data_IF_769488840713
#
_entry.id   IF_769488840713
#
_cell.length_a   1.000
_cell.length_b   1.000
_cell.length_c   1.000
_cell.angle_alpha   90.00
_cell.angle_beta   90.00
_cell.angle_gamma   90.00
#
_symmetry.space_group_name_H-M   'P 1'
#
loop_
_entity.id
_entity.type
_entity.pdbx_description
1 polymer ?
#
# COMPACT_ATOMS: atom_id res chain seq x y z
N UNK A 1 -14.15 5.18 -24.76
CA UNK A 1 -13.23 4.35 -24.60
C UNK A 1 -12.58 3.59 -23.40
N UNK A 2 -12.46 2.21 -23.43
CA UNK A 2 -11.63 1.73 -22.16
C UNK A 2 -10.36 2.07 -22.29
N UNK A 3 -9.83 2.71 -21.66
CA UNK A 3 -8.18 2.19 -21.16
C UNK A 3 -7.78 1.86 -20.43
N UNK A 4 -7.22 0.55 -20.62
CA UNK A 4 -6.18 -0.36 -20.54
C UNK A 4 -5.48 0.19 -19.30
N UNK A 5 -5.86 0.49 -17.59
CA UNK A 5 -4.26 0.77 -17.09
C UNK A 5 -4.48 -0.53 -16.14
N UNK A 6 -2.98 -0.18 -15.98
CA UNK A 6 -2.23 -1.25 -14.79
C UNK A 6 -2.55 -0.58 -13.45
N UNK A 7 -2.38 -1.91 -12.59
CA UNK A 7 -2.27 -1.54 -11.05
C UNK A 7 -0.75 -0.92 -11.07
N UNK A 8 -1.05 -0.23 -10.28
CA UNK A 8 0.36 0.74 -9.63
C UNK A 8 1.32 -0.33 -8.93
N UNK A 9 0.36 -1.33 -7.96
CA UNK A 9 1.27 -2.08 -7.05
C UNK A 9 1.34 -3.50 -7.68
N UNK A 10 0.09 -4.27 -8.19
CA UNK A 10 0.33 -5.22 -8.40
C UNK A 10 0.80 -5.79 -9.73
N UNK A 11 0.90 -4.38 -11.13
CA UNK A 11 0.33 -4.64 -12.22
C UNK A 11 -0.83 -5.45 -12.64
N UNK A 12 -1.59 -6.27 -12.11
CA UNK A 12 -2.82 -6.74 -12.70
C UNK A 12 -3.77 -5.65 -13.03
N UNK A 13 -3.83 -6.02 -14.66
CA UNK A 13 -4.74 -5.24 -16.12
C UNK A 13 -6.12 -4.93 -14.77
N UNK A 14 -6.37 -3.46 -15.04
CA UNK A 14 -7.85 -3.03 -14.65
C UNK A 14 -8.71 -2.15 -16.04
N UNK A 15 -9.54 -2.95 -16.12
CA UNK A 15 -10.81 -1.86 -17.04
C UNK A 15 -11.79 -0.82 -16.47
N UNK A 16 -11.22 0.37 -16.49
CA UNK A 16 -11.82 1.77 -16.42
C UNK A 16 -12.52 2.11 -18.07
N UNK A 17 -14.14 1.96 -17.42
CA UNK A 17 -14.62 2.57 -18.32
C UNK A 17 -15.53 3.74 -18.12
N UNK A 18 -15.15 5.09 -18.47
CA UNK A 18 -15.59 6.41 -18.35
C UNK A 18 -17.16 6.52 -18.49
N UNK A 19 -17.33 5.85 -19.63
CA UNK A 19 -18.56 6.03 -19.96
C UNK A 19 -19.83 4.94 -19.56
N UNK A 20 -19.39 4.47 -18.39
CA UNK A 20 -20.13 3.33 -17.60
C UNK A 20 -19.64 3.11 -16.52
N UNK A 21 -19.92 3.67 -15.81
CA UNK A 21 -19.52 3.74 -13.89
C UNK A 21 -19.60 1.86 -13.32
N UNK A 22 -20.85 1.91 -13.66
CA UNK A 22 -21.11 0.56 -13.26
C UNK A 22 -20.82 -0.71 -13.80
N UNK A 23 -20.03 -0.36 -15.13
CA UNK A 23 -18.66 -2.06 -15.58
C UNK A 23 -17.38 -1.30 -15.13
N UNK A 24 -17.43 -0.03 -14.04
CA UNK A 24 -15.56 -0.33 -13.11
C UNK A 24 -16.05 -1.27 -12.53
N UNK A 25 -14.29 -1.91 -12.34
CA UNK A 25 -13.58 -2.70 -10.95
C UNK A 25 -14.18 -1.83 -9.81
N UNK A 26 -13.65 -0.63 -9.87
CA UNK A 26 -13.59 -0.01 -8.47
C UNK A 26 -14.84 0.67 -7.92
N UNK A 27 -15.98 -0.20 -8.51
CA UNK A 27 -17.53 0.27 -8.18
C UNK A 27 -17.34 -1.31 -6.74
N UNK A 28 -17.10 -1.95 -6.97
CA UNK A 28 -17.07 -3.22 -6.25
C UNK A 28 -16.71 -3.34 -5.15
N UNK A 29 -15.82 -2.39 -4.52
CA UNK A 29 -14.82 -2.24 -3.63
C UNK A 29 -15.27 -1.21 -2.51
N UNK A 30 -15.74 -1.60 -1.16
CA UNK A 30 -15.38 -0.66 -0.20
C UNK A 30 -14.38 -0.44 0.67
N UNK A 31 -14.11 0.47 0.95
CA UNK A 31 -12.98 0.62 1.69
C UNK A 31 -13.09 1.97 2.71
N UNK A 32 -12.47 1.99 3.90
CA UNK A 32 -12.70 3.02 5.33
C UNK A 32 -12.20 4.37 5.29
N UNK A 33 -12.37 5.07 5.68
CA UNK A 33 -12.49 7.03 5.04
C UNK A 33 -10.70 7.13 5.64
N UNK A 34 -10.34 6.15 6.47
CA UNK A 34 -8.62 6.18 6.71
C UNK A 34 -7.63 5.67 5.89
N UNK A 35 -8.72 4.71 4.91
CA UNK A 35 -7.70 3.73 3.73
C UNK A 35 -7.72 5.12 3.06
N UNK A 36 -8.79 6.27 2.20
CA UNK A 36 -9.35 6.95 1.71
C UNK A 36 -8.01 8.17 1.53
N UNK A 37 -7.83 8.22 3.25
CA UNK A 37 -7.03 9.76 3.87
C UNK A 37 -5.43 8.98 3.27
N UNK A 38 -4.73 7.66 3.41
CA UNK A 38 -3.90 7.04 3.46
C UNK A 38 -3.47 7.23 1.77
N UNK A 39 -4.42 6.46 0.95
CA UNK A 39 -4.28 6.59 -0.37
C UNK A 39 -4.28 8.27 -0.85
N UNK A 40 -5.18 8.94 -0.40
CA UNK A 40 -4.26 10.67 -1.20
C UNK A 40 -2.93 11.30 -0.93
N UNK A 41 -2.64 10.73 0.04
CA UNK A 41 -1.23 10.89 0.57
C UNK A 41 -0.14 10.01 -0.09
N UNK A 42 -0.29 8.91 -0.88
CA UNK A 42 0.59 8.00 -1.69
C UNK A 42 0.96 8.78 -2.74
N UNK A 43 1.64 7.78 -3.43
CA UNK A 43 2.39 8.24 -5.21
C UNK A 43 1.50 7.05 -5.80
N UNK A 44 0.63 6.08 -5.27
CA UNK A 44 -0.32 5.30 -5.92
C UNK A 44 -0.89 5.86 -7.08
N UNK A 45 -1.04 5.65 -8.11
CA UNK A 45 -2.45 5.69 -9.36
C UNK A 45 -3.42 5.10 -8.59
N UNK A 46 -3.73 4.46 -10.25
CA UNK A 46 -4.80 3.15 -10.44
C UNK A 46 -4.63 1.83 -9.21
N UNK A 47 -5.63 1.91 -8.56
CA UNK A 47 -4.90 0.17 -7.74
C UNK A 47 -6.14 -1.03 -7.62
N UNK A 48 -5.69 -1.98 -8.23
CA UNK A 48 -7.54 -3.49 -8.54
C UNK A 48 -7.77 -3.40 -6.75
N UNK A 49 -9.42 -3.86 -6.99
CA UNK A 49 -9.86 -4.19 -5.74
C UNK A 49 -9.02 -5.69 -4.69
N UNK A 50 -7.86 -5.99 -4.93
CA UNK A 50 -7.63 -6.83 -4.30
C UNK A 50 -6.23 -6.05 -3.80
N UNK A 51 -5.73 -4.74 -4.18
CA UNK A 51 -4.65 -4.11 -3.79
C UNK A 51 -5.70 -3.06 -2.78
N UNK A 52 -6.66 -2.55 -2.74
CA UNK A 52 -7.01 -1.76 -2.18
C UNK A 52 -7.88 -2.62 -0.92
N UNK A 53 -8.66 -3.46 -1.07
CA UNK A 53 -9.00 -4.48 -0.02
C UNK A 53 -7.54 -4.93 1.07
N UNK A 54 -6.64 -5.20 0.12
CA UNK A 54 -5.16 -5.46 0.81
C UNK A 54 -5.11 -4.36 1.49
N UNK A 55 -4.89 -2.98 1.41
CA UNK A 55 -4.43 -1.83 1.70
C UNK A 55 -5.21 -1.45 2.91
N UNK A 56 -6.39 -1.34 2.39
CA UNK A 56 -7.41 -1.46 3.56
C UNK A 56 -7.49 -2.28 4.85
N UNK A 57 -7.15 -3.39 4.61
CA UNK A 57 -7.24 -4.40 5.93
C UNK A 57 -5.93 -4.09 6.66
N UNK A 58 -4.57 -3.71 5.99
CA UNK A 58 -3.31 -2.97 6.66
C UNK A 58 -3.73 -2.03 7.37
N UNK A 59 -4.46 -0.81 7.22
CA UNK A 59 -4.70 0.54 7.69
C UNK A 59 -5.44 0.02 8.92
N UNK A 60 -6.84 -0.95 8.87
CA UNK A 60 -7.86 -1.58 9.58
C UNK A 60 -6.32 -2.00 10.74
N UNK A 61 -6.03 -2.43 10.75
CA UNK A 61 -4.49 -3.53 11.46
C UNK A 61 -3.43 -2.67 12.34
N UNK A 62 -3.39 -1.58 11.57
CA UNK A 62 -2.33 -0.51 12.37
C UNK A 62 -3.47 0.45 12.98
N UNK A 63 -4.63 0.67 12.89
CA UNK A 63 -6.03 1.69 13.87
C UNK A 63 -5.54 1.40 15.30
N UNK A 64 -5.49 2.40 15.75
CA UNK A 64 -4.93 1.96 17.59
C UNK A 64 -3.68 1.35 18.06
N UNK A 65 -2.52 1.03 17.36
CA UNK A 65 -1.86 0.09 17.57
C UNK A 65 -0.40 1.75 17.68
N UNK A 66 0.31 1.33 18.84
CA UNK A 66 1.48 2.42 18.90
C UNK A 66 2.42 1.75 17.82
N UNK A 67 3.23 2.73 17.11
CA UNK A 67 4.61 2.70 16.26
C UNK A 67 5.65 1.55 17.22
N UNK A 68 6.45 0.87 17.02
CA UNK A 68 7.63 0.57 17.71
C UNK A 68 8.52 1.08 17.56
N UNK A 69 9.12 2.07 18.53
CA UNK A 69 9.79 2.62 18.36
C UNK A 69 11.54 2.24 18.62
N UNK A 70 11.69 1.13 19.43
CA UNK A 70 12.90 0.63 19.70
C UNK A 70 12.95 -0.85 19.23
N UNK A 71 14.10 -1.14 19.37
CA UNK A 71 14.40 -2.65 18.63
C UNK A 71 13.27 -3.80 19.36
N UNK A 72 13.60 -3.88 21.00
CA UNK A 72 12.94 -4.37 21.60
C UNK A 72 11.25 -4.87 21.11
N UNK A 73 10.62 -3.77 21.00
CA UNK A 73 9.45 -3.56 20.44
C UNK A 73 8.99 -4.17 18.90
N UNK A 74 9.61 -4.37 19.01
CA UNK A 74 9.86 -4.69 16.88
C UNK A 74 9.74 -6.64 17.15
N UNK A 75 9.16 -7.18 16.16
CA UNK A 75 8.49 -8.78 16.14
C UNK A 75 9.32 -9.00 14.97
N UNK A 76 9.90 -10.47 14.88
CA UNK A 76 9.88 -10.73 13.62
C UNK A 76 9.14 -11.50 13.09
N UNK A 77 9.25 -11.51 11.62
CA UNK A 77 7.91 -11.75 10.58
C UNK A 77 6.98 -10.58 11.00
N UNK A 78 6.56 -9.68 11.39
CA UNK A 78 5.66 -8.62 11.49
C UNK A 78 6.18 -7.46 10.85
N UNK A 79 6.91 -6.77 11.97
CA UNK A 79 7.71 -5.69 11.81
C UNK A 79 9.09 -5.52 10.78
N UNK A 80 9.83 -7.34 11.02
CA UNK A 80 10.64 -6.97 9.97
C UNK A 80 10.92 -8.55 9.82
N UNK A 81 12.30 -9.23 9.00
CA UNK A 81 12.86 -10.41 8.90
C UNK A 81 14.16 -10.26 8.47
N UNK A 82 15.14 -10.89 8.86
CA UNK A 82 16.35 -10.96 8.58
C UNK A 82 16.59 -11.65 7.32
N UNK A 83 17.55 -10.87 6.41
CA UNK A 83 17.62 -11.36 5.36
C UNK A 83 19.45 -11.02 4.89
N UNK A 84 20.07 -11.91 4.39
CA UNK A 84 21.77 -11.73 4.35
C UNK A 84 22.42 -11.13 5.29
N UNK A 85 22.24 -10.83 7.16
CA UNK A 85 22.11 -10.59 8.30
C UNK A 85 21.84 -9.29 8.20
N UNK A 86 20.91 -8.82 7.20
CA UNK A 86 20.67 -7.36 7.01
C UNK A 86 19.06 -7.32 7.68
N UNK A 87 18.34 -6.25 8.21
CA UNK A 87 17.20 -5.93 8.67
C UNK A 87 16.22 -5.66 7.43
N UNK A 88 15.53 -6.36 7.30
CA UNK A 88 14.48 -6.03 6.30
C UNK A 88 13.12 -5.81 6.99
N UNK A 89 12.63 -4.30 6.52
CA UNK A 89 11.66 -3.90 7.01
C UNK A 89 10.34 -4.31 6.42
N UNK A 90 9.33 -4.78 7.20
CA UNK A 90 8.02 -5.10 6.53
C UNK A 90 7.05 -4.12 5.88
N UNK A 91 5.96 -4.10 5.19
CA UNK A 91 4.90 -3.10 4.61
C UNK A 91 4.33 -2.80 6.10
N UNK A 92 4.12 -3.26 6.67
CA UNK A 92 3.51 -3.31 8.02
C UNK A 92 4.50 -2.33 8.91
N UNK A 93 5.62 -2.39 8.73
CA UNK A 93 6.25 -1.47 9.54
C UNK A 93 6.20 0.05 9.30
N UNK A 94 6.36 -0.38 7.44
CA UNK A 94 5.84 1.04 6.97
C UNK A 94 4.93 1.64 7.00
N UNK A 95 3.85 0.97 6.93
CA UNK A 95 2.58 1.51 7.36
C UNK A 95 2.52 2.31 8.44
N UNK A 96 2.74 1.27 9.87
CA UNK A 96 3.17 1.88 10.95
C UNK A 96 3.61 3.04 11.18
N UNK A 97 4.44 3.28 10.65
CA UNK A 97 5.81 4.67 10.86
C UNK A 97 4.45 6.08 9.88
N UNK A 98 3.70 6.36 9.61
CA UNK A 98 2.93 6.96 8.77
C UNK A 98 3.15 7.83 8.13
N UNK A 99 4.36 7.92 7.27
CA UNK A 99 5.25 8.25 6.75
C UNK A 99 5.98 8.08 5.42
N UNK A 100 5.73 8.73 3.83
CA UNK A 100 6.89 8.17 3.14
C UNK A 100 7.85 8.62 3.53
N UNK A 101 9.45 7.93 3.15
CA UNK A 101 10.71 8.25 3.64
C UNK A 101 11.13 8.85 2.19
N UNK A 102 10.75 8.72 0.54
CA UNK A 102 10.95 8.47 -0.89
C UNK A 102 12.36 8.13 -0.67
N UNK A 103 13.06 6.93 -0.09
CA UNK A 103 13.97 6.44 -0.78
C UNK A 103 13.92 5.25 -1.76
N UNK A 104 12.46 4.77 -2.25
CA UNK A 104 12.66 3.84 -2.92
C UNK A 104 12.48 2.89 -2.16
N UNK A 105 12.13 2.58 -0.43
CA UNK A 105 11.90 0.86 -0.36
C UNK A 105 11.56 0.00 -1.08
N UNK A 106 11.79 -1.32 -0.74
CA UNK A 106 11.87 -2.45 -1.68
C UNK A 106 10.32 -3.08 -1.00
N UNK A 107 9.76 -2.48 0.49
CA UNK A 107 8.43 -2.81 1.11
C UNK A 107 7.37 -1.81 1.10
N UNK A 108 7.60 -0.90 0.10
CA UNK A 108 6.83 0.58 0.46
C UNK A 108 5.68 0.64 -0.03
N UNK A 109 4.85 0.90 0.91
CA UNK A 109 3.32 0.96 0.75
C UNK A 109 2.76 2.26 0.39
N UNK A 110 3.49 3.26 0.06
CA UNK A 110 2.67 4.43 -0.54
C UNK A 110 3.11 4.34 -1.90
N UNK A 111 4.03 3.40 -2.50
CA UNK A 111 3.98 3.23 -3.73
C UNK A 111 5.32 4.60 -4.50
N UNK A 112 5.97 4.83 -3.86
CA UNK A 112 7.28 5.58 -4.41
C UNK A 112 8.09 4.91 -4.49
N UNK A 113 8.72 5.58 -5.68
CA UNK A 113 9.98 4.42 -6.61
C UNK A 113 10.63 5.32 -7.17
N UNK A 114 11.98 5.29 -6.08
CA UNK A 114 13.32 6.14 -6.33
C UNK A 114 13.34 5.81 -8.31
N UNK A 115 13.79 6.60 -8.98
CA UNK A 115 13.76 6.57 -10.48
C UNK A 115 15.10 6.47 -11.26
N UNK A 116 16.18 7.04 -9.76
CA UNK A 116 17.59 7.38 -10.13
C UNK A 116 18.40 5.85 -9.61
N UNK A 117 17.89 4.56 -9.09
CA UNK A 117 17.83 3.72 -8.86
C UNK A 117 17.23 2.87 -9.61
#
# INVERSE_FOLDING_TARGET
MSKDRVCTHCKTPIVCNTDDIQACDCTKVDISNETRVFLAGSFHKCLCNDCLTKFDQMVESCKGKEFPKRRSEMQEGVHYYMENEYFVFTELYHMMKGQCCQNGCRHCVYGFKNRYL
#
